data_IF_846607175809
#
_entry.id   IF_846607175809
#
_cell.length_a   1.000
_cell.length_b   1.000
_cell.length_c   1.000
_cell.angle_alpha   90.00
_cell.angle_beta   90.00
_cell.angle_gamma   90.00
#
_symmetry.space_group_name_H-M   'P 1'
#
loop_
_entity.id
_entity.type
_entity.pdbx_description
1 polymer ?
#
# COMPACT_ATOMS: atom_id res chain seq x y z
N UNK A 1 25.66 19.39 21.11
CA UNK A 1 26.33 18.25 21.26
C UNK A 1 25.94 17.89 20.42
N UNK A 2 26.79 17.78 19.13
CA UNK A 2 25.80 17.03 17.89
C UNK A 2 25.56 15.37 18.05
N UNK A 3 24.80 14.90 17.59
CA UNK A 3 25.05 13.22 17.70
C UNK A 3 25.70 12.41 17.11
N UNK A 4 26.44 11.71 17.82
CA UNK A 4 27.36 10.70 16.60
C UNK A 4 27.09 9.78 15.87
N UNK A 5 25.30 9.52 16.17
CA UNK A 5 24.58 8.95 15.30
C UNK A 5 24.67 9.12 14.41
N UNK A 6 24.59 10.28 13.72
CA UNK A 6 24.05 10.85 12.39
C UNK A 6 24.78 9.59 11.39
N UNK A 7 23.76 8.40 11.71
CA UNK A 7 24.15 7.09 11.32
C UNK A 7 24.13 6.96 9.58
N UNK A 8 24.99 6.51 8.88
CA UNK A 8 25.10 5.89 7.43
C UNK A 8 23.51 6.24 6.92
N UNK A 9 22.97 6.91 5.76
CA UNK A 9 21.72 6.91 5.11
C UNK A 9 21.42 5.54 5.09
N UNK A 10 20.23 4.83 5.32
CA UNK A 10 19.94 3.25 5.35
C UNK A 10 19.87 3.32 3.75
N UNK A 11 20.36 2.20 3.22
CA UNK A 11 20.53 2.12 1.29
C UNK A 11 19.46 1.87 1.08
N UNK A 12 18.28 1.21 1.46
CA UNK A 12 16.94 0.81 1.25
C UNK A 12 16.71 -0.94 1.45
N UNK A 13 16.43 -1.38 0.44
CA UNK A 13 16.04 -2.84 0.16
C UNK A 13 15.71 -3.14 -1.42
N UNK A 14 16.66 -3.97 -2.10
CA UNK A 14 16.54 -4.49 -3.35
C UNK A 14 15.95 -5.97 -3.16
N UNK A 15 15.79 -6.52 -3.84
CA UNK A 15 14.91 -7.90 -4.57
C UNK A 15 15.16 -8.12 -5.80
N UNK A 16 16.23 -9.44 -6.21
CA UNK A 16 16.65 -9.54 -7.24
C UNK A 16 16.65 -10.61 -7.72
N UNK A 17 16.50 -10.76 -9.03
CA UNK A 17 16.06 -12.55 -9.51
C UNK A 17 15.55 -13.49 -8.94
N UNK A 18 14.38 -13.49 -7.46
CA UNK A 18 14.28 -13.62 -6.72
C UNK A 18 12.77 -14.66 -7.28
N UNK A 19 13.49 -16.33 -6.89
CA UNK A 19 12.23 -17.49 -6.94
C UNK A 19 12.26 -17.99 -5.87
N UNK A 20 10.81 -18.94 -5.71
CA UNK A 20 10.46 -19.43 -4.80
C UNK A 20 9.23 -20.68 -5.13
N UNK A 21 10.01 -21.86 -5.30
CA UNK A 21 9.75 -23.23 -5.87
C UNK A 21 9.60 -24.02 -4.67
N UNK A 22 8.07 -24.19 -4.50
CA UNK A 22 7.88 -25.06 -2.88
C UNK A 22 8.04 -26.51 -3.39
N UNK A 23 8.31 -27.64 -2.53
CA UNK A 23 8.27 -29.15 -3.17
C UNK A 23 9.67 -30.21 -2.82
N UNK A 24 10.06 -30.76 -2.44
CA UNK A 24 11.51 -31.77 -2.35
C UNK A 24 12.30 -31.33 -3.26
N UNK A 25 13.76 -31.13 -3.26
CA UNK A 25 14.73 -30.81 -3.93
C UNK A 25 14.04 -29.21 -4.91
N UNK A 26 13.57 -28.90 -4.79
CA UNK A 26 12.79 -27.23 -5.58
C UNK A 26 14.30 -26.49 -6.37
N UNK A 27 15.46 -26.47 -5.77
CA UNK A 27 16.15 -25.97 -6.78
C UNK A 27 16.51 -26.56 -7.60
N UNK A 28 16.75 -28.01 -8.27
CA UNK A 28 16.85 -28.49 -9.30
C UNK A 28 15.67 -28.31 -10.32
N UNK A 29 14.38 -27.34 -10.25
CA UNK A 29 13.82 -26.99 -11.26
C UNK A 29 13.69 -25.37 -11.83
N UNK A 30 14.96 -24.66 -11.00
CA UNK A 30 14.90 -23.09 -10.89
C UNK A 30 15.41 -22.99 -12.15
N UNK A 31 16.12 -23.67 -13.08
CA UNK A 31 16.78 -23.09 -14.96
C UNK A 31 15.37 -23.74 -15.66
N UNK A 32 14.74 -24.81 -15.27
CA UNK A 32 13.10 -25.45 -16.00
C UNK A 32 12.40 -24.22 -15.94
N UNK A 33 11.69 -23.28 -14.53
CA UNK A 33 10.89 -22.30 -15.08
C UNK A 33 11.64 -21.14 -15.16
N UNK A 34 13.09 -21.15 -15.68
CA UNK A 34 13.61 -20.05 -15.73
C UNK A 34 13.96 -20.11 -17.61
N UNK A 35 14.05 -21.02 -18.19
CA UNK A 35 13.55 -21.49 -19.08
C UNK A 35 12.00 -21.99 -19.82
N UNK A 36 11.33 -21.52 -18.95
CA UNK A 36 10.08 -20.95 -18.88
C UNK A 36 8.17 -21.85 -18.99
N UNK A 37 9.28 -23.32 -18.37
CA UNK A 37 8.66 -23.95 -17.40
C UNK A 37 7.34 -23.25 -16.68
N UNK A 38 6.17 -23.16 -17.15
CA UNK A 38 4.76 -22.73 -16.15
C UNK A 38 4.53 -23.15 -14.64
N UNK A 39 4.07 -22.50 -14.28
CA UNK A 39 3.18 -22.78 -12.74
C UNK A 39 2.48 -24.10 -13.03
N UNK A 40 1.32 -24.35 -14.07
CA UNK A 40 0.71 -25.51 -14.07
C UNK A 40 1.65 -26.72 -14.37
N UNK A 41 2.66 -26.20 -15.39
CA UNK A 41 3.43 -27.89 -15.86
C UNK A 41 4.39 -28.14 -14.53
N UNK A 42 4.79 -27.49 -13.98
CA UNK A 42 5.81 -27.64 -12.82
C UNK A 42 4.96 -28.25 -12.08
N UNK A 43 3.48 -28.30 -11.68
CA UNK A 43 2.90 -29.45 -10.95
C UNK A 43 2.60 -29.85 -11.20
N UNK A 44 2.09 -30.19 -12.55
CA UNK A 44 1.52 -31.27 -12.83
C UNK A 44 2.89 -32.77 -13.18
N UNK A 45 3.81 -32.02 -13.52
CA UNK A 45 5.11 -33.31 -13.96
C UNK A 45 5.67 -33.30 -12.92
N UNK A 46 6.05 -32.69 -11.88
CA UNK A 46 6.88 -32.54 -10.53
C UNK A 46 6.30 -32.55 -9.13
N UNK A 47 5.15 -32.33 -9.34
CA UNK A 47 4.18 -32.03 -8.00
C UNK A 47 4.72 -30.90 -7.32
N UNK A 48 5.35 -29.86 -8.03
CA UNK A 48 5.83 -28.77 -6.99
C UNK A 48 4.98 -27.26 -7.35
N UNK A 49 4.81 -26.29 -6.88
CA UNK A 49 4.21 -25.13 -6.67
C UNK A 49 5.40 -24.09 -6.84
N UNK A 50 4.81 -23.44 -8.11
CA UNK A 50 5.75 -22.11 -7.82
C UNK A 50 5.02 -20.91 -6.86
N UNK A 51 5.50 -20.17 -6.28
CA UNK A 51 4.94 -19.55 -4.87
C UNK A 51 5.67 -17.96 -6.02
N UNK A 52 6.72 -17.81 -6.76
CA UNK A 52 7.59 -16.56 -6.83
C UNK A 52 8.19 -16.84 -7.89
N UNK A 53 8.20 -16.08 -9.04
CA UNK A 53 8.91 -15.98 -10.10
C UNK A 53 9.42 -14.58 -10.68
N UNK A 54 11.16 -14.37 -10.69
CA UNK A 54 11.69 -13.62 -11.16
C UNK A 54 11.21 -12.22 -10.53
N UNK A 55 11.11 -11.98 -8.95
CA UNK A 55 10.24 -10.74 -8.43
C UNK A 55 11.87 -9.85 -8.21
N UNK A 56 11.81 -8.86 -8.50
CA UNK A 56 12.89 -7.83 -9.33
C UNK A 56 11.93 -6.23 -8.45
N UNK A 57 12.55 -5.80 -7.18
CA UNK A 57 11.80 -4.75 -6.62
C UNK A 57 12.69 -3.86 -5.81
N UNK A 58 12.97 -2.41 -5.91
CA UNK A 58 13.76 -1.61 -5.36
C UNK A 58 12.95 -0.92 -4.32
N UNK A 59 13.08 -0.90 -3.31
CA UNK A 59 12.58 -0.19 -2.21
C UNK A 59 13.30 0.62 -1.52
N UNK A 60 12.96 2.13 -1.59
CA UNK A 60 13.79 3.28 -0.97
C UNK A 60 14.01 3.61 0.31
N UNK A 61 15.16 3.92 1.06
CA UNK A 61 14.99 4.32 2.30
C UNK A 61 13.91 5.49 2.87
N UNK A 62 13.32 5.07 3.61
CA UNK A 62 12.42 5.68 4.54
C UNK A 62 10.92 6.13 3.48
N UNK A 63 10.47 5.11 3.18
CA UNK A 63 9.37 5.47 1.73
C UNK A 63 8.24 4.11 2.65
N UNK A 64 7.31 4.11 2.07
CA UNK A 64 6.19 2.82 2.02
C UNK A 64 6.10 2.16 1.13
N UNK A 65 6.69 1.38 0.64
CA UNK A 65 6.39 0.11 -0.38
C UNK A 65 5.09 -0.83 -0.15
N UNK A 66 4.01 -0.51 -0.53
CA UNK A 66 2.82 -1.35 -0.98
C UNK A 66 2.98 -2.78 -2.12
N UNK A 67 2.40 -3.67 -1.39
CA UNK A 67 2.84 -5.19 -1.91
C UNK A 67 1.66 -5.20 -1.78
N UNK A 68 0.77 -5.19 -3.23
CA UNK A 68 -1.10 -5.55 -3.58
C UNK A 68 -0.85 -6.77 -4.30
N UNK A 69 -2.11 -7.25 -3.96
CA UNK A 69 -2.78 -8.89 -5.12
C UNK A 69 -3.45 -9.48 -4.40
N UNK A 70 -4.31 -10.57 -4.79
CA UNK A 70 -4.95 -11.30 -4.32
C UNK A 70 -4.48 -12.54 -3.22
N UNK A 71 -5.37 -13.21 -2.43
CA UNK A 71 -5.20 -14.12 -1.71
C UNK A 71 -4.04 -15.34 -3.11
N UNK A 72 -3.23 -15.70 -2.50
CA UNK A 72 -2.18 -16.86 -3.35
C UNK A 72 -1.19 -16.64 -4.64
N UNK A 73 -1.14 -14.81 -4.43
CA UNK A 73 -0.36 -14.43 -5.29
C UNK A 73 1.41 -14.01 -4.72
N UNK A 74 1.27 -14.54 -3.75
CA UNK A 74 2.79 -14.91 -2.81
C UNK A 74 2.82 -13.63 -2.00
N UNK A 75 2.95 -12.40 -2.14
CA UNK A 75 2.66 -11.49 -1.08
C UNK A 75 3.30 -11.69 0.14
N UNK A 76 2.94 -12.73 1.30
CA UNK A 76 3.86 -13.04 2.03
C UNK A 76 4.39 -13.85 2.25
N UNK A 77 4.23 -14.72 1.23
CA UNK A 77 5.89 -15.23 0.62
C UNK A 77 7.16 -14.37 0.27
N UNK A 78 7.16 -13.35 -0.13
CA UNK A 78 7.69 -12.17 -0.16
C UNK A 78 8.40 -11.50 0.50
N UNK A 79 7.79 -11.09 1.18
CA UNK A 79 7.77 -10.16 2.90
C UNK A 79 8.74 -11.38 3.58
N UNK A 80 8.35 -12.80 3.68
CA UNK A 80 9.29 -13.90 4.41
C UNK A 80 10.48 -13.59 3.81
N UNK A 81 10.82 -13.48 2.66
CA UNK A 81 12.49 -13.63 2.41
C UNK A 81 13.22 -12.40 2.76
N UNK A 82 12.58 -11.13 2.46
CA UNK A 82 13.34 -9.98 3.20
C UNK A 82 13.51 -10.09 4.94
N UNK A 83 12.55 -10.46 5.61
CA UNK A 83 13.48 -10.87 7.05
C UNK A 83 13.78 -12.51 6.89
N UNK A 84 14.03 -13.46 5.67
CA UNK A 84 14.22 -14.90 5.58
C UNK A 84 13.74 -15.90 6.35
N UNK A 85 12.36 -15.70 6.62
CA UNK A 85 11.62 -16.61 7.44
C UNK A 85 11.77 -17.79 6.88
N UNK A 86 11.69 -17.32 5.14
CA UNK A 86 11.76 -18.91 4.66
C UNK A 86 12.90 -18.20 3.32
N UNK A 87 13.54 -19.18 2.74
CA UNK A 87 14.47 -19.29 2.50
C UNK A 87 13.97 -19.02 0.89
N UNK A 88 14.52 -18.06 -0.03
CA UNK A 88 14.47 -18.24 -1.82
C UNK A 88 15.33 -19.38 -1.99
N UNK A 89 14.64 -20.05 -3.16
CA UNK A 89 14.89 -21.00 -4.17
C UNK A 89 16.22 -20.63 -4.99
N UNK A 90 15.90 -19.23 -5.03
CA UNK A 90 17.24 -18.43 -6.02
C UNK A 90 16.92 -17.19 -6.15
N UNK A 91 17.94 -16.37 -6.09
CA UNK A 91 18.04 -14.77 -6.42
C UNK A 91 18.55 -13.91 -4.91
N UNK A 92 18.77 -12.60 -4.71
CA UNK A 92 19.25 -12.28 -3.63
C UNK A 92 18.11 -11.53 -3.13
N UNK A 93 18.42 -10.90 -1.83
CA UNK A 93 17.85 -9.51 -0.72
C UNK A 93 18.73 -8.98 -0.22
N UNK A 94 19.16 -8.04 -0.64
CA UNK A 94 19.87 -6.66 -0.14
C UNK A 94 18.88 -5.82 0.60
N UNK A 95 19.23 -5.47 1.78
CA UNK A 95 19.08 -4.53 2.99
C UNK A 95 20.51 -3.78 3.51
N UNK A 96 19.83 -2.58 3.13
CA UNK A 96 21.26 -1.63 3.29
C UNK A 96 22.27 -1.84 2.48
N UNK A 97 22.28 -2.78 1.20
CA UNK A 97 23.36 -3.58 0.61
C UNK A 97 23.80 -4.61 1.05
N UNK A 98 23.11 -5.25 2.10
CA UNK A 98 23.92 -6.16 2.84
C UNK A 98 23.05 -7.50 2.17
N UNK A 99 23.68 -8.74 1.60
CA UNK A 99 22.84 -10.14 1.10
C UNK A 99 22.21 -11.01 2.09
N UNK A 100 20.92 -10.73 2.65
CA UNK A 100 20.10 -11.32 3.81
C UNK A 100 20.33 -12.99 3.75
N UNK A 101 20.01 -13.42 2.57
CA UNK A 101 20.44 -14.98 2.04
C UNK A 101 21.45 -15.79 2.29
N UNK A 102 22.63 -15.00 1.93
CA UNK A 102 23.99 -14.94 2.42
C UNK A 102 24.63 -15.40 3.82
N UNK A 103 24.07 -14.58 4.53
CA UNK A 103 23.80 -14.61 6.45
C UNK A 103 23.85 -15.95 6.72
N UNK A 104 24.82 -16.17 7.64
CA UNK A 104 25.05 -17.39 8.65
C UNK A 104 24.25 -17.32 9.59
N UNK A 105 24.06 -18.26 10.34
CA UNK A 105 22.83 -18.09 11.34
C UNK A 105 22.92 -17.14 12.43
N UNK A 106 24.15 -16.78 13.09
CA UNK A 106 24.00 -15.97 14.17
C UNK A 106 24.06 -14.49 13.64
N UNK A 107 24.60 -13.89 12.29
CA UNK A 107 24.39 -12.99 11.18
C UNK A 107 22.96 -12.87 11.16
N UNK A 108 22.14 -13.89 10.84
CA UNK A 108 21.10 -13.74 10.57
C UNK A 108 20.14 -13.66 11.84
N UNK A 109 20.47 -13.73 12.95
CA UNK A 109 19.79 -13.61 14.31
C UNK A 109 19.80 -12.10 14.61
N UNK A 110 21.12 -11.26 14.13
CA UNK A 110 21.20 -10.36 14.82
C UNK A 110 20.65 -9.24 13.86
N UNK A 111 20.81 -9.32 12.24
CA UNK A 111 20.05 -8.86 11.71
C UNK A 111 18.41 -8.56 11.59
N UNK A 112 17.64 -9.69 12.24
CA UNK A 112 16.07 -9.96 12.80
C UNK A 112 16.64 -9.55 14.39
N UNK A 113 17.17 -9.02 14.95
CA UNK A 113 17.09 -8.42 15.97
C UNK A 113 17.12 -6.85 16.39
N UNK A 114 17.75 -6.18 14.97
CA UNK A 114 18.27 -4.93 15.13
C UNK A 114 18.27 -4.02 13.71
N UNK A 115 17.79 -4.98 12.43
CA UNK A 115 17.57 -4.16 11.17
C UNK A 115 15.96 -4.51 10.83
N UNK A 116 15.11 -5.54 12.00
CA UNK A 116 13.57 -5.78 10.69
C UNK A 116 13.06 -5.88 12.32
N UNK A 117 11.71 -5.30 11.82
CA UNK A 117 10.86 -5.64 12.71
C UNK A 117 9.58 -5.98 12.23
N UNK A 118 8.78 -6.99 12.11
CA UNK A 118 7.63 -7.43 11.88
C UNK A 118 5.94 -7.86 12.51
N UNK A 119 5.24 -7.10 11.65
CA UNK A 119 3.49 -7.37 12.34
C UNK A 119 3.24 -8.14 11.37
N UNK A 120 2.71 -9.29 12.06
CA UNK A 120 1.79 -10.37 11.59
C UNK A 120 0.41 -10.21 11.40
N UNK A 121 -0.22 -11.00 10.20
CA UNK A 121 -1.62 -11.32 10.15
C UNK A 121 -2.37 -11.19 11.10
N UNK A 122 -1.91 -12.77 11.89
CA UNK A 122 -2.56 -12.89 13.30
C UNK A 122 -1.71 -12.14 13.88
N UNK A 123 -1.92 -11.38 14.75
CA UNK A 123 -1.17 -10.70 15.88
C UNK A 123 -0.21 -11.47 16.66
N UNK A 124 0.13 -12.50 16.48
CA UNK A 124 1.04 -13.27 17.41
C UNK A 124 1.66 -13.02 18.31
N UNK A 125 0.54 -12.47 19.58
CA UNK A 125 0.85 -12.07 20.87
C UNK A 125 1.59 -12.54 22.12
N UNK A 126 1.89 -13.08 22.54
CA UNK A 126 2.00 -13.98 23.57
C UNK A 126 0.94 -14.27 24.55
N UNK A 127 0.15 -15.08 24.38
CA UNK A 127 -0.79 -14.75 25.32
C UNK A 127 -0.77 -15.22 26.99
N UNK A 128 0.32 -15.71 27.66
CA UNK A 128 0.71 -15.42 28.55
C UNK A 128 1.64 -14.29 29.38
N UNK A 129 1.62 -13.17 28.31
CA UNK A 129 2.09 -12.25 28.90
C UNK A 129 1.92 -11.32 28.85
N UNK A 130 1.60 -10.00 29.34
CA UNK A 130 0.58 -8.81 29.54
C UNK A 130 1.23 -8.07 28.33
N UNK A 131 0.10 -6.83 27.93
CA UNK A 131 0.40 -5.76 26.70
C UNK A 131 1.58 -5.31 26.99
N UNK A 132 1.59 -4.68 27.78
CA UNK A 132 3.52 -4.36 28.16
C UNK A 132 4.55 -5.21 27.84
N UNK A 133 4.66 -6.64 28.93
CA UNK A 133 5.51 -7.58 28.57
C UNK A 133 5.41 -8.18 27.11
N UNK A 134 4.86 -8.07 26.40
CA UNK A 134 4.66 -8.43 25.08
C UNK A 134 4.97 -6.87 23.83
N UNK A 135 5.32 -6.01 23.94
CA UNK A 135 5.58 -4.96 23.61
C UNK A 135 7.38 -4.59 23.98
N UNK A 136 7.71 -4.83 25.09
CA UNK A 136 8.88 -5.37 25.95
C UNK A 136 9.61 -6.13 25.10
N UNK A 137 9.24 -7.55 24.65
CA UNK A 137 9.52 -8.40 24.67
C UNK A 137 10.94 -8.52 23.47
N UNK A 138 10.77 -7.38 22.33
CA UNK A 138 12.53 -7.52 21.57
C UNK A 138 13.35 -6.68 22.19
N UNK A 139 13.07 -5.79 23.36
CA UNK A 139 14.32 -5.28 24.08
C UNK A 139 14.70 -5.99 25.01
N UNK A 140 14.08 -6.97 25.64
CA UNK A 140 14.13 -8.06 26.53
C UNK A 140 15.49 -8.85 25.69
N UNK A 141 14.88 -9.28 24.45
CA UNK A 141 16.12 -10.12 23.60
C UNK A 141 16.83 -9.11 23.52
N UNK A 142 16.84 -8.13 22.73
CA UNK A 142 18.09 -7.22 22.49
C UNK A 142 19.01 -7.02 23.82
N UNK A 143 18.58 -7.42 25.06
CA UNK A 143 19.11 -7.41 26.32
C UNK A 143 19.34 -6.51 26.89
N UNK A 144 18.34 -4.93 26.25
CA UNK A 144 18.30 -3.68 27.22
C UNK A 144 17.48 -3.67 28.55
N UNK A 145 18.06 -3.01 29.52
CA UNK A 145 17.45 -3.21 30.89
C UNK A 145 15.95 -2.86 31.29
N UNK A 146 15.41 -3.58 32.39
CA UNK A 146 13.41 -3.81 32.00
C UNK A 146 13.14 -2.22 32.24
N UNK A 147 14.03 -1.65 33.04
CA UNK A 147 13.13 0.06 33.60
C UNK A 147 13.17 0.89 32.18
N UNK A 148 14.23 0.61 31.68
CA UNK A 148 14.87 1.36 30.05
C UNK A 148 13.62 0.99 29.17
N UNK A 149 13.42 -0.68 29.06
CA UNK A 149 12.26 -1.46 28.01
C UNK A 149 11.13 -0.93 28.58
N UNK A 150 10.54 -0.70 30.16
CA UNK A 150 9.27 -0.11 29.92
C UNK A 150 8.87 1.12 29.98
N UNK A 151 10.08 2.13 29.85
CA UNK A 151 9.53 3.81 29.41
C UNK A 151 9.46 3.65 27.72
N UNK A 152 10.26 2.69 27.18
CA UNK A 152 10.36 2.59 25.30
C UNK A 152 9.07 1.89 25.10
N UNK A 153 8.48 0.83 25.85
CA UNK A 153 7.20 0.39 25.57
C UNK A 153 5.89 1.20 25.94
N UNK A 154 6.42 1.50 27.49
CA UNK A 154 4.80 2.82 28.08
C UNK A 154 5.09 3.73 26.36
N UNK A 155 5.48 4.52 26.04
CA UNK A 155 5.43 5.79 25.40
C UNK A 155 4.95 5.14 23.81
N UNK A 156 5.72 3.90 23.31
CA UNK A 156 4.75 3.35 22.10
C UNK A 156 2.89 2.86 22.69
N UNK A 157 2.98 2.50 23.50
CA UNK A 157 1.61 2.02 23.79
C UNK A 157 0.77 3.00 24.14
N UNK A 158 1.06 3.95 24.61
CA UNK A 158 0.51 5.39 24.88
C UNK A 158 0.56 6.08 23.38
N UNK A 159 1.24 5.96 22.71
CA UNK A 159 1.19 6.51 21.08
C UNK A 159 0.14 5.59 20.43
N UNK A 160 -0.41 4.37 20.15
CA UNK A 160 -1.39 3.73 19.88
C UNK A 160 -2.11 3.74 20.68
N UNK A 161 -2.44 4.57 21.78
CA UNK A 161 -3.98 4.67 22.47
C UNK A 161 -4.48 3.45 23.08
N UNK A 162 -3.36 2.80 24.06
CA UNK A 162 -3.49 1.86 24.86
C UNK A 162 -3.01 1.86 26.26
N UNK A 163 -2.93 3.06 26.51
CA UNK A 163 -2.80 3.76 27.66
C UNK A 163 -3.82 2.87 28.89
N UNK A 164 -3.58 2.83 29.96
CA UNK A 164 -4.29 2.25 30.83
C UNK A 164 -4.65 0.30 30.87
N UNK A 165 -4.30 0.13 29.47
CA UNK A 165 -4.60 -1.62 29.31
C UNK A 165 -3.04 -2.33 29.44
N UNK A 166 -2.25 -1.75 29.84
CA UNK A 166 -0.70 -2.32 30.07
C UNK A 166 -0.57 -3.39 30.75
N UNK A 167 -1.72 -3.66 31.29
CA UNK A 167 -1.40 -4.88 32.65
C UNK A 167 -2.35 -5.66 31.98
N UNK A 168 -3.13 -5.75 31.57
CA UNK A 168 -4.34 -6.85 30.55
C UNK A 168 -3.38 -7.50 29.71
N UNK A 169 -4.11 -8.68 29.53
CA UNK A 169 -3.28 -10.12 29.07
C UNK A 169 -4.03 -10.21 27.47
N UNK A 170 -3.79 -10.40 25.67
CA UNK A 170 -4.55 -10.40 25.04
C UNK A 170 -5.56 -10.86 24.87
N UNK A 171 -6.39 -11.84 25.53
CA UNK A 171 -7.83 -12.44 25.80
C UNK A 171 -8.41 -11.65 26.51
N UNK A 172 -7.90 -10.38 26.86
CA UNK A 172 -8.75 -9.48 27.35
C UNK A 172 -8.99 -7.92 26.43
N UNK A 173 -8.38 -8.17 25.25
CA UNK A 173 -8.47 -7.14 24.71
C UNK A 173 -9.50 -7.49 23.05
N UNK A 174 -10.29 -6.40 22.28
CA UNK A 174 -10.28 -6.52 20.98
C UNK A 174 -9.22 -6.93 20.06
N UNK A 175 -9.51 -7.54 18.80
CA UNK A 175 -8.98 -7.45 17.59
C UNK A 175 -8.09 -6.39 17.38
N UNK A 176 -9.06 -5.23 17.47
CA UNK A 176 -7.59 -4.18 16.86
C UNK A 176 -7.29 -3.15 18.01
N UNK A 177 -7.09 -3.37 18.92
CA UNK A 177 -6.29 -3.57 20.38
C UNK A 177 -5.50 -4.32 20.55
N UNK A 178 -5.20 -5.53 20.26
CA UNK A 178 -4.21 -6.65 20.04
C UNK A 178 -3.44 -6.04 19.08
N UNK A 179 -4.05 -5.97 17.84
CA UNK A 179 -3.24 -5.29 16.49
C UNK A 179 -2.28 -4.21 17.04
N UNK A 180 -3.03 -3.05 17.88
CA UNK A 180 -2.13 -2.04 18.42
C UNK A 180 -1.15 -2.69 19.38
N UNK A 181 -1.09 -3.34 19.94
CA UNK A 181 -0.17 -4.06 20.61
C UNK A 181 0.77 -4.81 19.73
N UNK A 182 0.56 -5.59 18.80
CA UNK A 182 1.20 -5.88 17.71
C UNK A 182 2.65 -4.96 17.37
N UNK A 183 1.99 -3.38 16.90
CA UNK A 183 2.39 -2.76 16.05
C UNK A 183 3.46 -1.64 17.44
N UNK A 184 2.95 -1.94 18.59
CA UNK A 184 3.57 -1.28 19.85
C UNK A 184 4.63 -2.10 19.45
N UNK A 185 4.58 -3.49 19.86
CA UNK A 185 6.31 -3.99 19.88
C UNK A 185 6.67 -3.70 18.41
N UNK A 186 6.48 -4.24 17.30
CA UNK A 186 7.47 -3.91 16.75
C UNK A 186 8.52 -2.32 16.30
N UNK A 187 7.48 -1.67 16.83
CA UNK A 187 8.02 -0.13 16.70
C UNK A 187 8.83 0.29 18.18
N UNK A 188 8.73 -0.89 19.12
CA UNK A 188 9.92 -0.62 20.18
C UNK A 188 10.70 -0.99 19.66
N UNK A 189 11.37 -2.08 19.12
CA UNK A 189 12.75 -2.39 18.64
C UNK A 189 13.25 -1.17 17.89
N UNK A 190 12.97 0.30 17.92
CA UNK A 190 13.01 0.37 16.43
C UNK A 190 14.34 0.27 15.24
N UNK A 191 13.48 -0.29 14.84
CA UNK A 191 14.35 -1.32 13.59
C UNK A 191 14.46 -0.33 12.37
N UNK A 192 15.09 -0.14 11.59
CA UNK A 192 14.95 0.62 10.56
C UNK A 192 14.08 -0.42 9.27
N UNK A 193 13.93 -0.95 9.48
CA UNK A 193 12.95 -1.82 8.36
C UNK A 193 11.84 -2.15 9.10
N UNK A 194 10.69 -1.90 9.08
CA UNK A 194 9.36 -2.27 9.10
C UNK A 194 8.04 -2.86 8.06
N UNK A 195 8.05 -4.66 8.43
CA UNK A 195 7.49 -5.61 7.56
C UNK A 195 5.66 -5.57 8.24
N UNK A 196 5.27 -5.49 7.09
CA UNK A 196 4.11 -5.67 8.10
C UNK A 196 2.75 -6.64 6.71
N UNK A 197 2.59 -7.78 7.42
CA UNK A 197 1.95 -8.69 6.67
C UNK A 197 0.50 -8.86 6.49
N UNK A 198 -0.25 -8.19 5.67
CA UNK A 198 -2.03 -8.07 5.80
C UNK A 198 -1.87 -7.68 7.08
N UNK A 199 -1.76 -6.51 7.66
CA UNK A 199 -1.46 -6.30 9.10
C UNK A 199 -3.25 -6.16 9.51
N UNK A 200 -3.57 -4.99 8.66
CA UNK A 200 -5.24 -4.48 8.95
C UNK A 200 -6.11 -5.23 8.35
N UNK A 201 -6.15 -6.16 7.85
CA UNK A 201 -7.20 -7.08 7.23
C UNK A 201 -8.09 -7.05 8.28
N UNK A 202 -8.32 -8.03 9.18
CA UNK A 202 -9.43 -8.40 10.34
C UNK A 202 -9.81 -7.18 10.95
N UNK A 203 -9.32 -6.08 10.89
CA UNK A 203 -9.95 -4.92 11.29
C UNK A 203 -11.48 -4.34 10.71
N UNK A 204 -12.58 -3.94 11.87
CA UNK A 204 -13.39 -3.15 10.85
C UNK A 204 -12.92 -1.54 10.65
N UNK A 205 -13.67 -1.18 9.38
CA UNK A 205 -13.26 0.02 8.76
C UNK A 205 -12.91 0.82 9.34
N UNK A 206 -13.40 1.39 10.68
CA UNK A 206 -13.21 2.77 10.79
C UNK A 206 -12.02 2.64 11.63
N UNK A 207 -11.65 1.41 12.85
CA UNK A 207 -10.47 0.93 13.30
C UNK A 207 -9.38 0.71 12.45
N UNK A 208 -9.89 0.35 11.57
CA UNK A 208 -8.17 0.69 10.02
C UNK A 208 -8.21 1.62 9.71
N UNK A 209 -9.20 2.75 9.71
CA UNK A 209 -8.62 3.78 8.95
C UNK A 209 -7.60 5.15 10.34
N UNK A 210 -8.08 4.56 10.99
CA UNK A 210 -7.48 5.55 12.76
C UNK A 210 -5.93 4.31 12.28
N UNK A 211 -6.03 3.33 12.51
CA UNK A 211 -4.57 2.78 11.92
C UNK A 211 -3.74 3.04 11.01
N UNK A 212 -4.17 3.43 10.04
CA UNK A 212 -3.49 3.72 8.89
C UNK A 212 -3.23 5.59 8.90
N UNK A 213 -3.82 5.95 9.81
CA UNK A 213 -3.48 7.19 10.28
C UNK A 213 -2.46 7.26 10.77
N UNK A 214 -2.03 6.40 12.08
CA UNK A 214 -1.11 6.67 12.91
C UNK A 214 0.26 6.04 12.34
N UNK A 215 -0.18 5.29 11.57
CA UNK A 215 1.08 4.66 10.82
C UNK A 215 1.45 5.51 9.78
N UNK A 216 0.95 6.56 9.61
CA UNK A 216 1.67 7.82 8.33
C UNK A 216 2.03 8.89 9.31
N UNK A 217 1.37 9.16 10.59
CA UNK A 217 1.93 10.03 11.47
C UNK A 217 3.57 9.43 12.33
N UNK A 218 3.77 8.21 12.44
CA UNK A 218 4.68 7.80 12.84
C UNK A 218 5.76 7.79 11.74
N UNK A 219 5.31 7.14 10.43
CA UNK A 219 5.94 7.68 9.28
C UNK A 219 6.93 8.91 8.90
N UNK A 220 5.79 10.20 8.98
CA UNK A 220 5.99 11.32 8.75
C UNK A 220 7.56 11.82 9.51
N UNK A 221 7.17 11.19 10.62
CA UNK A 221 8.57 11.92 11.97
C UNK A 221 9.73 11.13 11.84
N UNK A 222 9.65 9.51 12.07
CA UNK A 222 10.77 8.80 12.13
C UNK A 222 11.45 8.47 10.44
N UNK A 223 10.29 8.26 9.41
CA UNK A 223 11.21 7.96 8.34
C UNK A 223 11.84 6.22 8.35
N UNK A 224 11.19 5.30 8.68
CA UNK A 224 11.84 3.97 8.53
C UNK A 224 10.86 3.95 7.24
N UNK A 225 11.91 2.45 6.91
CA UNK A 225 11.40 1.77 5.48
C UNK A 225 10.48 0.56 5.81
N UNK A 226 8.74 0.69 5.34
CA UNK A 226 7.87 -0.43 5.30
C UNK A 226 7.52 -0.52 4.11
N UNK A 227 7.76 -2.24 4.40
CA UNK A 227 6.69 -2.43 3.45
C UNK A 227 5.75 -3.24 3.84
N UNK A 228 4.22 -3.17 3.08
CA UNK A 228 3.17 -2.94 3.59
C UNK A 228 2.39 -4.07 2.39
N UNK A 229 2.06 -5.21 3.48
CA UNK A 229 1.13 -5.95 2.32
C UNK A 229 -0.51 -5.81 2.49
N UNK A 230 -0.66 -6.04 1.26
CA UNK A 230 -2.56 -5.67 1.10
C UNK A 230 -3.30 -6.50 0.24
N UNK A 231 -4.82 -6.65 0.54
CA UNK A 231 -5.37 -6.62 -0.93
C UNK A 231 -6.42 -5.61 -1.24
N UNK A 232 -6.46 -4.73 -0.49
CA UNK A 232 -7.16 -3.49 -0.65
C UNK A 232 -6.63 -2.31 -1.09
N UNK A 233 -7.39 -1.95 -1.99
CA UNK A 233 -6.62 -0.97 -3.01
C UNK A 233 -7.36 0.46 -2.59
N UNK A 234 -7.59 0.59 -1.45
CA UNK A 234 -8.06 2.02 -1.10
C UNK A 234 -6.73 2.21 0.09
N UNK A 235 -6.72 0.84 0.73
CA UNK A 235 -5.65 0.81 1.57
C UNK A 235 -3.90 0.85 0.81
N UNK A 236 -3.50 0.16 0.02
CA UNK A 236 -2.62 0.73 -0.91
C UNK A 236 -2.39 1.79 -1.19
N UNK A 237 -3.23 2.84 -1.93
CA UNK A 237 -3.41 4.04 -2.79
C UNK A 237 -3.55 5.49 -1.52
N UNK A 238 -3.65 4.94 -0.36
CA UNK A 238 -3.42 5.50 0.78
C UNK A 238 -2.57 5.91 1.99
N UNK A 239 -1.83 4.73 1.78
CA UNK A 239 -0.22 4.42 2.43
C UNK A 239 0.65 4.59 1.51
N UNK A 240 0.78 3.84 0.08
CA UNK A 240 1.86 3.58 -0.25
C UNK A 240 2.20 4.63 -1.28
N UNK A 241 3.65 4.89 -1.28
CA UNK A 241 4.67 5.72 -1.98
C UNK A 241 5.09 5.26 -3.12
N UNK A 242 5.13 3.92 -3.06
CA UNK A 242 5.56 2.75 -4.07
C UNK A 242 4.75 1.89 -3.94
N UNK A 243 3.64 1.13 -5.17
CA UNK A 243 3.17 0.28 -5.01
C UNK A 243 3.40 -0.80 -6.44
N UNK A 244 3.32 -1.97 -5.53
CA UNK A 244 4.02 -3.34 -6.89
C UNK A 244 2.89 -3.96 -6.58
N UNK A 245 1.87 -4.56 -7.62
CA UNK A 245 0.55 -5.10 -8.07
C UNK A 245 1.77 -6.94 -8.35
N UNK A 246 1.12 -7.72 -7.30
CA UNK A 246 1.59 -9.17 -7.82
C UNK A 246 0.54 -9.92 -8.06
N UNK A 247 0.68 -10.88 -9.41
CA UNK A 247 -0.36 -12.15 -9.72
C UNK A 247 0.15 -13.12 -9.91
N UNK A 248 0.03 -14.28 -9.33
CA UNK A 248 0.81 -15.53 -9.83
C UNK A 248 1.70 -15.83 -9.19
N UNK A 249 2.64 -14.67 -8.35
CA UNK A 249 3.94 -15.26 -7.85
C UNK A 249 4.57 -14.17 -8.94
N UNK A 250 4.65 -13.07 -9.99
CA UNK A 250 4.85 -11.84 -10.56
C UNK A 250 4.88 -10.56 -10.13
N UNK A 251 5.26 -9.60 -10.28
CA UNK A 251 4.88 -8.32 -10.29
C UNK A 251 4.51 -8.08 -11.48
N UNK A 252 3.41 -7.88 -12.04
CA UNK A 252 2.65 -7.32 -12.82
C UNK A 252 2.90 -6.03 -13.21
N UNK A 253 2.96 -4.76 -12.15
CA UNK A 253 3.36 -3.58 -12.28
C UNK A 253 3.81 -3.07 -11.36
N UNK A 254 4.72 -1.66 -11.04
CA UNK A 254 5.11 -0.92 -9.77
C UNK A 254 4.59 0.41 -10.63
N UNK A 255 4.55 1.20 -9.61
CA UNK A 255 4.69 2.35 -10.08
C UNK A 255 4.13 3.22 -8.30
N UNK A 256 3.95 4.63 -8.72
CA UNK A 256 3.13 5.64 -7.83
C UNK A 256 1.68 5.39 -7.79
N UNK A 257 0.85 5.56 -6.53
CA UNK A 257 -0.27 5.40 -6.59
C UNK A 257 -0.89 6.37 -7.87
N UNK A 258 -0.45 6.85 -8.59
CA UNK A 258 -0.84 8.31 -9.67
C UNK A 258 -0.47 7.47 -10.74
N UNK A 259 0.49 6.73 -11.11
CA UNK A 259 0.79 5.75 -12.32
C UNK A 259 -0.13 4.37 -12.17
N UNK A 260 -0.56 4.22 -10.97
CA UNK A 260 -1.37 2.85 -10.79
C UNK A 260 -2.47 2.75 -11.60
N UNK A 261 -3.24 3.88 -10.72
CA UNK A 261 -4.66 4.96 -10.78
C UNK A 261 -4.99 5.20 -12.77
N UNK A 262 -4.12 5.77 -13.04
CA UNK A 262 -3.76 6.64 -14.34
C UNK A 262 -3.62 5.50 -15.65
N UNK A 263 -2.57 4.63 -15.21
CA UNK A 263 -1.96 4.51 -16.45
C UNK A 263 -1.77 2.53 -15.91
N UNK A 264 -2.86 1.97 -15.92
CA UNK A 264 -2.66 0.46 -15.63
C UNK A 264 -2.05 -0.74 -16.24
N UNK A 265 -1.28 -1.30 -16.11
CA UNK A 265 -0.21 -2.28 -17.10
C UNK A 265 -1.11 -3.05 -17.94
N UNK A 266 -2.40 -3.67 -17.41
CA UNK A 266 -3.57 -4.71 -18.13
C UNK A 266 -4.66 -4.59 -17.30
N UNK A 267 -5.09 -5.34 -18.08
CA UNK A 267 -7.10 -5.52 -17.53
C UNK A 267 -7.19 -5.81 -16.14
N UNK A 268 -6.14 -6.71 -16.12
CA UNK A 268 -6.42 -7.11 -14.40
C UNK A 268 -5.96 -6.01 -13.19
N UNK A 269 -5.05 -5.00 -13.79
CA UNK A 269 -4.72 -3.79 -12.76
C UNK A 269 -5.89 -2.85 -13.06
N UNK A 270 -6.19 -2.71 -14.36
CA UNK A 270 -7.48 -1.97 -14.89
C UNK A 270 -9.24 -2.15 -14.23
N UNK A 271 -9.33 -3.81 -14.24
CA UNK A 271 -10.34 -3.84 -12.75
C UNK A 271 -10.22 -3.69 -11.34
N UNK A 272 -8.78 -3.63 -10.39
CA UNK A 272 -8.89 -3.21 -9.49
C UNK A 272 -9.03 -1.25 -9.44
N UNK A 273 -9.06 -0.77 -9.84
CA UNK A 273 -9.01 0.90 -10.19
C UNK A 273 -9.81 1.53 -10.65
N UNK A 274 -10.92 0.30 -11.23
CA UNK A 274 -12.42 0.77 -11.83
C UNK A 274 -13.11 1.88 -10.67
N UNK A 275 -12.90 1.02 -9.77
CA UNK A 275 -13.95 1.66 -8.41
C UNK A 275 -13.66 2.78 -7.59
N UNK A 276 -11.87 2.96 -7.89
CA UNK A 276 -11.55 3.83 -7.15
C UNK A 276 -11.79 5.63 -6.91
N UNK A 277 -11.94 6.20 -6.04
CA UNK A 277 -12.32 7.60 -5.91
C UNK A 277 -10.89 8.27 -6.32
N UNK A 278 -10.73 8.65 -7.94
CA UNK A 278 -9.56 9.03 -8.36
C UNK A 278 -9.39 10.18 -7.85
N UNK A 279 -9.99 10.96 -7.55
CA UNK A 279 -10.30 12.18 -6.74
C UNK A 279 -9.46 12.88 -5.54
N UNK A 280 -9.18 11.57 -5.08
CA UNK A 280 -8.84 11.36 -3.50
C UNK A 280 -6.80 10.89 -3.84
N UNK A 281 -6.38 10.60 -5.24
CA UNK A 281 -5.30 10.11 -5.71
C UNK A 281 -4.34 10.74 -6.63
N UNK A 282 -5.27 11.54 -7.44
CA UNK A 282 -4.75 11.89 -8.99
C UNK A 282 -4.68 13.41 -8.52
N UNK A 283 -2.99 13.90 -8.23
CA UNK A 283 -3.17 15.06 -8.22
C UNK A 283 -3.24 16.30 -9.61
N UNK A 284 -3.52 17.80 -9.24
CA UNK A 284 -3.83 18.46 -9.94
C UNK A 284 -2.59 18.67 -11.38
N UNK A 285 -1.42 18.39 -11.06
CA UNK A 285 0.05 18.24 -11.94
C UNK A 285 -0.47 17.63 -13.00
N UNK A 286 -1.56 16.29 -12.74
CA UNK A 286 -1.62 15.32 -13.74
C UNK A 286 -2.56 15.38 -14.64
N UNK A 287 -3.52 17.06 -14.21
CA UNK A 287 -4.22 16.73 -15.43
C UNK A 287 -4.76 18.35 -15.89
N UNK A 288 -3.68 19.08 -15.39
CA UNK A 288 -3.55 20.41 -15.65
C UNK A 288 -2.98 20.82 -16.85
N UNK A 289 -3.20 22.19 -17.76
CA UNK A 289 -2.92 22.36 -19.13
C UNK A 289 -1.28 23.09 -18.94
N UNK A 290 -0.47 22.62 -19.16
CA UNK A 290 0.66 23.71 -19.30
C UNK A 290 0.66 24.74 -19.42
N UNK A 291 1.65 25.52 -18.71
CA UNK A 291 1.91 27.20 -19.62
C UNK A 291 2.88 26.68 -20.40
N UNK A 292 3.14 27.28 -21.77
CA UNK A 292 4.11 26.71 -22.91
C UNK A 292 4.75 28.13 -22.60
N UNK A 293 5.80 28.09 -22.07
CA UNK A 293 6.91 29.56 -22.70
C UNK A 293 7.62 30.28 -21.53
N UNK A 294 8.93 30.74 -21.37
CA UNK A 294 8.90 31.49 -20.31
C UNK A 294 8.57 32.35 -20.15
N UNK A 295 7.98 32.65 -18.73
CA UNK A 295 7.18 33.86 -18.94
C UNK A 295 7.74 35.53 -18.68
N UNK A 296 7.01 35.80 -20.23
CA UNK A 296 7.10 37.26 -20.05
C UNK A 296 6.08 37.86 -19.14
N UNK A 297 6.83 37.95 -18.09
CA UNK A 297 6.59 39.40 -16.61
C UNK A 297 5.15 39.32 -16.55
N UNK A 298 4.17 38.61 -16.75
CA UNK A 298 2.63 38.49 -16.35
C UNK A 298 2.88 38.15 -15.27
N UNK A 299 2.22 39.33 -13.95
CA UNK A 299 2.34 38.87 -12.86
C UNK A 299 0.47 38.48 -13.11
N UNK A 300 0.86 36.92 -12.33
CA UNK A 300 -0.83 36.63 -12.21
C UNK A 300 -2.04 37.20 -12.28
N UNK A 301 -2.60 37.61 -13.01
CA UNK A 301 -3.86 38.41 -12.72
C UNK A 301 -5.28 38.31 -12.14
N UNK A 302 -5.05 38.39 -10.60
CA UNK A 302 -6.14 38.36 -9.59
C UNK A 302 -6.48 36.85 -9.28
N UNK A 303 -6.67 35.98 -10.35
CA UNK A 303 -6.64 34.74 -10.30
C UNK A 303 -6.58 33.85 -9.19
N UNK A 304 -7.17 32.71 -8.56
CA UNK A 304 -7.31 31.69 -7.31
C UNK A 304 -5.88 31.01 -7.63
N UNK A 305 -4.86 30.37 -7.17
CA UNK A 305 -3.95 29.72 -7.24
C UNK A 305 -4.19 28.62 -5.97
N UNK A 306 -3.28 27.13 -6.91
CA UNK A 306 -3.45 25.99 -6.23
C UNK A 306 -2.10 25.36 -6.57
N UNK A 307 -1.70 24.58 -5.54
CA UNK A 307 -0.12 23.81 -5.74
C UNK A 307 -0.66 22.68 -6.83
N UNK A 308 0.51 22.21 -7.02
CA UNK A 308 0.80 21.11 -8.37
C UNK A 308 0.08 19.55 -7.46
N UNK A 309 0.58 19.69 -6.27
CA UNK A 309 0.24 18.47 -5.64
C UNK A 309 -0.84 18.65 -4.43
N UNK A 310 -2.01 18.93 -4.71
CA UNK A 310 -3.03 19.21 -4.43
C UNK A 310 -3.82 18.05 -4.99
N UNK A 311 -4.56 17.18 -4.46
CA UNK A 311 -5.60 16.26 -5.20
C UNK A 311 -7.00 16.91 -5.89
N UNK A 312 -7.26 16.64 -7.16
CA UNK A 312 -8.24 16.66 -7.60
C UNK A 312 -9.62 16.94 -6.07
N UNK A 313 -10.18 16.20 -5.27
CA UNK A 313 -10.95 16.44 -4.94
C UNK A 313 -10.95 18.20 -4.00
N UNK A 314 -9.62 17.67 -3.31
CA UNK A 314 -9.27 19.26 -2.93
C UNK A 314 -9.18 20.70 -3.43
N UNK A 315 -9.27 20.38 -4.82
CA UNK A 315 -9.13 21.40 -5.61
C UNK A 315 -10.39 21.84 -5.96
N UNK A 316 -11.30 21.01 -6.13
CA UNK A 316 -12.70 21.52 -6.81
C UNK A 316 -13.68 21.78 -4.97
N UNK A 317 -13.11 21.47 -4.30
CA UNK A 317 -13.66 22.04 -2.73
C UNK A 317 -12.87 23.42 -2.57
N UNK A 318 -11.83 23.78 -3.46
CA UNK A 318 -11.32 25.22 -3.36
C UNK A 318 -12.38 25.69 -4.45
N UNK A 319 -12.34 25.23 -5.20
CA UNK A 319 -13.39 26.38 -6.38
C UNK A 319 -14.82 26.24 -6.03
N UNK A 320 -15.42 25.21 -5.37
CA UNK A 320 -16.96 25.35 -5.25
C UNK A 320 -17.49 26.81 -4.60
N UNK A 321 -17.83 27.57 -4.71
CA UNK A 321 -18.64 28.52 -4.38
C UNK A 321 -18.04 29.81 -4.84
N UNK A 322 -17.18 30.01 -5.80
CA UNK A 322 -16.29 30.59 -6.26
C UNK A 322 -17.28 31.25 -8.16
N UNK A 323 -16.75 32.44 -8.25
CA UNK A 323 -17.70 32.64 -9.67
C UNK A 323 -16.35 32.82 -10.29
N UNK A 324 -14.80 32.58 -10.09
CA UNK A 324 -13.95 31.69 -10.82
C UNK A 324 -14.38 30.41 -11.36
N UNK A 325 -13.69 29.63 -12.29
CA UNK A 325 -13.92 28.43 -12.80
C UNK A 325 -12.90 28.30 -12.98
N UNK A 326 -11.72 28.55 -12.63
CA UNK A 326 -10.33 28.28 -13.20
C UNK A 326 -9.46 28.74 -12.17
N UNK A 327 -8.45 28.21 -12.16
CA UNK A 327 -7.30 28.23 -10.66
C UNK A 327 -5.51 28.29 -11.79
N UNK A 328 -4.82 28.69 -11.71
CA UNK A 328 -3.22 28.66 -11.91
C UNK A 328 -2.55 27.81 -10.85
N UNK A 329 -2.32 26.67 -11.29
CA UNK A 329 -1.54 25.54 -10.50
C UNK A 329 0.00 26.09 -10.57
N UNK A 330 0.62 26.21 -9.47
CA UNK A 330 2.04 26.48 -8.32
C UNK A 330 2.77 25.14 -8.30
N UNK A 331 4.29 25.41 -8.64
CA UNK A 331 4.75 24.49 -7.89
C UNK A 331 5.52 24.64 -6.64
N UNK A 332 6.52 24.07 -5.93
CA UNK A 332 6.72 24.69 -4.91
C UNK A 332 7.41 25.42 -4.67
N UNK A 333 8.09 25.97 -5.40
CA UNK A 333 8.65 27.51 -5.33
C UNK A 333 7.96 28.91 -5.44
N UNK A 334 6.21 28.49 -5.99
CA UNK A 334 5.36 29.53 -6.15
C UNK A 334 5.76 29.44 -7.49
N UNK A 335 6.09 29.17 -8.26
CA UNK A 335 5.53 29.53 -10.11
C UNK A 335 4.89 28.96 -10.63
N UNK A 336 4.18 29.54 -11.42
CA UNK A 336 3.27 29.14 -12.28
C UNK A 336 3.54 28.33 -12.87
N UNK A 337 2.78 27.07 -13.11
CA UNK A 337 3.39 25.93 -14.15
C UNK A 337 2.09 25.34 -15.32
N UNK A 338 1.36 25.67 -14.32
CA UNK A 338 -0.63 25.62 -15.51
C UNK A 338 -1.59 26.10 -14.88
N UNK A 339 -2.41 26.23 -16.00
CA UNK A 339 -3.95 25.96 -15.48
C UNK A 339 -4.83 25.07 -15.47
N UNK A 340 -5.66 24.93 -14.75
CA UNK A 340 -6.63 23.82 -14.74
C UNK A 340 -8.20 24.41 -14.20
N UNK A 341 -9.08 23.98 -15.24
CA UNK A 341 -10.54 24.56 -14.72
C UNK A 341 -11.26 23.30 -13.87
N UNK A 342 -12.65 24.07 -13.03
CA UNK A 342 -13.52 22.41 -12.98
C UNK A 342 -14.01 21.43 -13.56
N UNK A 343 -13.99 22.03 -14.71
CA UNK A 343 -14.56 20.96 -15.86
C UNK A 343 -13.19 19.95 -16.07
N UNK A 344 -12.23 20.41 -16.24
CA UNK A 344 -11.05 19.35 -16.37
C UNK A 344 -11.10 18.59 -14.75
N UNK A 345 -10.92 18.74 -13.71
CA UNK A 345 -11.00 18.47 -12.82
C UNK A 345 -11.90 17.56 -12.58
N UNK A 346 -13.33 17.73 -12.44
CA UNK A 346 -14.76 17.01 -12.74
C UNK A 346 -14.29 15.71 -13.66
N UNK A 347 -14.31 16.35 -14.74
CA UNK A 347 -13.73 15.16 -16.13
C UNK A 347 -13.13 14.05 -15.96
N UNK A 348 -11.59 14.46 -15.01
CA UNK A 348 -10.67 13.29 -14.92
C UNK A 348 -11.34 12.95 -13.22
N UNK A 349 -12.19 12.69 -12.61
CA UNK A 349 -12.83 12.09 -11.04
C UNK A 349 -13.75 10.78 -11.95
N UNK A 350 -14.07 10.77 -13.11
CA UNK A 350 -15.14 10.02 -13.98
C UNK A 350 -14.22 9.39 -14.82
N UNK A 351 -14.29 7.84 -14.30
CA UNK A 351 -13.60 7.53 -15.78
C UNK A 351 -14.23 6.81 -17.44
N UNK A 352 -13.44 8.16 -18.16
CA UNK A 352 -13.52 8.36 -19.28
C UNK A 352 -14.07 7.06 -20.39
N UNK A 353 -13.65 6.17 -19.98
CA UNK A 353 -13.90 4.38 -20.33
C UNK A 353 -15.92 4.19 -19.84
N UNK A 354 -16.34 4.82 -19.00
CA UNK A 354 -17.93 4.56 -18.83
C UNK A 354 -18.75 5.68 -19.69
N UNK A 355 -18.04 6.77 -20.24
CA UNK A 355 -19.04 7.68 -21.22
C UNK A 355 -19.20 7.16 -22.23
N UNK A 356 -18.34 6.06 -22.76
CA UNK A 356 -18.37 5.17 -23.93
C UNK A 356 -19.75 4.03 -24.01
N UNK A 357 -20.16 3.50 -22.81
CA UNK A 357 -20.78 2.47 -22.62
C UNK A 357 -22.11 2.96 -23.16
N UNK A 358 -22.59 4.06 -22.34
CA UNK A 358 -24.20 4.81 -21.74
C UNK A 358 -24.30 5.68 -23.11
N UNK A 359 -24.20 5.22 -24.40
CA UNK A 359 -24.14 6.63 -25.14
C UNK A 359 -26.04 6.99 -24.84
N UNK A 360 -26.45 7.92 -24.78
CA UNK A 360 -27.51 8.59 -24.40
C UNK A 360 -28.24 8.56 -25.62
N UNK A 361 -28.82 7.22 -25.88
CA UNK A 361 -30.38 7.09 -26.64
C UNK A 361 -31.06 8.47 -26.44
N UNK A 362 -31.91 9.16 -27.53
CA UNK A 362 -32.28 9.82 -27.33
C UNK A 362 -33.87 9.69 -27.72
N UNK A 363 -34.48 8.86 -27.04
CA UNK A 363 -35.75 8.68 -26.72
C UNK A 363 -36.65 10.14 -26.51
N UNK A 364 -37.16 10.34 -27.79
CA UNK A 364 -38.23 11.13 -28.60
C UNK A 364 -39.43 11.38 -27.48
N UNK A 365 -39.85 12.12 -26.65
CA UNK A 365 -41.13 12.47 -25.71
C UNK A 365 -41.89 12.45 -26.57
N UNK A 366 -42.71 10.69 -27.04
CA UNK A 366 -44.16 10.66 -27.68
C UNK A 366 -45.37 11.15 -26.49
N UNK A 367 -45.99 11.75 -26.97
CA UNK A 367 -47.61 12.41 -26.65
C UNK A 367 -48.01 11.08 -25.85
N UNK A 368 -48.90 11.53 -25.01
CA UNK A 368 -50.28 10.12 -24.36
C UNK A 368 -51.15 10.35 -25.09
N UNK A 369 -51.18 8.94 -25.95
CA UNK A 369 -52.74 8.78 -26.26
C UNK A 369 -53.57 8.26 -25.66
N UNK A 370 -55.07 9.01 -25.30
CA UNK A 370 -55.98 8.46 -25.11
C UNK A 370 -57.20 7.94 -25.50
N UNK A 371 -56.85 6.64 -25.63
CA UNK A 371 -58.42 5.89 -25.88
C UNK A 371 -58.32 4.35 -26.92
N UNK A 372 -58.74 3.57 -26.56
CA UNK A 372 -60.12 2.64 -26.78
C UNK A 372 -59.47 1.05 -26.37
N UNK A 373 -60.94 0.54 -26.19
CA UNK A 373 -61.25 -0.56 -25.25
C UNK A 373 -60.82 -1.60 -25.29
N UNK A 374 -60.51 -2.75 -24.39
CA UNK A 374 -60.54 -4.00 -24.78
C UNK A 374 -61.79 -5.09 -25.07
N UNK A 375 -61.43 -6.10 -25.77
CA UNK A 375 -62.20 -6.86 -26.30
C UNK A 375 -62.36 -7.90 -25.06
N UNK A 376 -63.71 -8.89 -24.89
CA UNK A 376 -63.37 -10.00 -23.52
C UNK A 376 -63.38 -11.13 -24.32
N UNK A 377 -62.70 -12.00 -23.52
CA UNK A 377 -63.09 -13.76 -23.74
C UNK A 377 -63.37 -14.62 -24.70
N UNK A 378 -62.13 -15.62 -24.40
CA UNK A 378 -62.57 -17.11 -24.77
C UNK A 378 -62.08 -17.81 -24.11
N UNK A 379 -62.12 -18.98 -23.34
CA UNK A 379 -62.25 -20.14 -22.41
C UNK A 379 -61.95 -20.97 -22.79
N UNK A 380 -60.63 -22.33 -22.70
CA UNK A 380 -61.33 -23.67 -22.86
C UNK A 380 -59.82 -24.16 -21.96
N UNK A 381 -59.74 -24.76 -20.90
CA UNK A 381 -60.19 -26.11 -20.45
C UNK A 381 -59.36 -26.94 -21.00
N UNK A 382 -58.09 -27.50 -21.25
CA UNK A 382 -57.84 -28.66 -20.47
C UNK A 382 -56.40 -28.68 -19.66
#
# INVERSE_FOLDING_TARGET
MADPLASKAFGGIAVRNLYKIFGPNAAAHVEAVRNGMTKTELNALHGHVLGLRDINIEIASGSIQVIMGLSGSGKSTLIRHINRLIDPTAGEVLVDGVDVVKMGPAELRSFRRHQTAMVFQKFALLPHRSVLDNTMFGLEIQGIERTTSRDIAMRWLERVGLKGFESKYPNQLSGGMQQRVGLARALSNDAPVLLMDEAYSALDPLIRMDMQSVLLDIQAEIRKTIVFITHDLDEALRLGDQIAILRDGEVIQQGTSQDIVLRPADDYVASFVREVNRGRVVHVEAVMTPLRGPASGGTASGGRTMASTVTIEEALRLLVGVPEDEATVVDASGQPVGTVSFRQLAGAMVNAHEIGAHGIGAHGIGEPDIGRPMPEGRSHVA
#
